data_IF_498438077820
#
_entry.id   IF_498438077820
#
_cell.length_a   1.000
_cell.length_b   1.000
_cell.length_c   1.000
_cell.angle_alpha   90.00
_cell.angle_beta   90.00
_cell.angle_gamma   90.00
#
_symmetry.space_group_name_H-M   'P 1'
#
loop_
_entity.id
_entity.type
_entity.pdbx_description
1 polymer ?
#
# COMPACT_ATOMS: atom_id res chain seq x y z
N UNK A 1 8.32 9.33 18.64
CA UNK A 1 8.74 7.72 18.58
C UNK A 1 7.86 7.91 16.74
N UNK A 2 8.78 7.51 16.06
CA UNK A 2 8.69 7.04 14.72
C UNK A 2 7.93 6.03 14.23
N UNK A 3 7.18 6.35 13.76
CA UNK A 3 5.63 5.43 12.82
C UNK A 3 5.49 5.53 11.40
N UNK A 4 5.76 4.80 10.87
CA UNK A 4 5.35 4.70 8.87
C UNK A 4 4.22 4.23 8.37
N UNK A 5 3.84 5.64 7.99
CA UNK A 5 2.10 5.08 7.49
C UNK A 5 2.01 4.93 5.77
N UNK A 6 1.70 4.36 5.19
CA UNK A 6 1.11 3.71 3.58
C UNK A 6 -0.38 4.08 3.67
N UNK A 7 -0.20 5.06 3.12
CA UNK A 7 -1.81 5.66 2.63
C UNK A 7 -2.32 5.41 1.29
N UNK A 8 -2.19 3.51 0.97
CA UNK A 8 -2.98 3.06 -0.06
C UNK A 8 -4.21 3.34 -0.19
N UNK A 9 -4.73 3.55 -1.40
CA UNK A 9 -6.33 3.89 -1.46
C UNK A 9 -7.04 2.51 -1.28
N UNK A 10 -7.08 1.17 -0.99
CA UNK A 10 -7.24 0.25 -0.77
C UNK A 10 -6.99 -0.35 0.29
N UNK A 11 -5.91 0.00 1.30
CA UNK A 11 -5.77 -0.34 2.45
C UNK A 11 -4.79 1.05 3.09
N UNK A 12 -4.63 1.16 4.30
CA UNK A 12 -3.90 1.78 5.32
C UNK A 12 -3.17 0.56 5.90
N UNK A 13 -1.38 0.91 5.87
CA UNK A 13 -0.76 -0.25 6.28
C UNK A 13 0.04 0.87 7.44
N UNK A 14 0.73 0.28 8.36
CA UNK A 14 1.61 0.20 9.39
C UNK A 14 2.82 -0.09 9.52
N UNK A 15 4.00 -0.85 10.30
CA UNK A 15 5.01 -1.63 10.61
C UNK A 15 4.54 -3.10 11.02
N UNK A 16 3.80 -3.00 12.15
CA UNK A 16 3.48 -3.70 13.31
C UNK A 16 1.99 -3.85 13.53
N UNK A 17 1.21 -3.19 12.21
CA UNK A 17 -0.45 -4.17 12.43
C UNK A 17 -0.80 -4.26 10.93
N UNK A 18 -1.97 -4.87 11.31
CA UNK A 18 -2.65 -5.42 10.41
C UNK A 18 -2.74 -4.60 9.04
N UNK A 19 -3.37 -4.72 7.80
CA UNK A 19 -3.53 -3.76 6.78
C UNK A 19 -5.12 -3.61 7.34
N UNK A 20 -5.56 -2.22 7.39
CA UNK A 20 -6.92 -1.87 7.45
C UNK A 20 -7.64 -1.63 5.94
N UNK A 21 -9.28 -1.61 5.66
CA UNK A 21 -9.50 -0.65 4.73
C UNK A 21 -9.40 0.52 4.57
N UNK A 22 -8.87 1.52 3.47
CA UNK A 22 -9.16 2.68 3.79
C UNK A 22 -10.63 3.53 3.57
N UNK A 23 -11.51 3.25 4.14
CA UNK A 23 -12.99 3.15 4.27
C UNK A 23 -13.37 3.76 5.74
N UNK A 24 -14.07 4.84 5.52
CA UNK A 24 -14.45 5.50 6.74
C UNK A 24 -16.01 5.79 6.71
N UNK A 25 -16.71 5.97 7.84
CA UNK A 25 -18.05 6.33 8.03
C UNK A 25 -17.74 7.41 9.16
N UNK A 26 -18.37 8.52 8.85
CA UNK A 26 -18.72 9.46 10.57
C UNK A 26 -20.28 9.17 10.69
N UNK A 27 -20.30 10.07 11.96
CA UNK A 27 -21.40 9.71 12.35
C UNK A 27 -21.68 10.81 13.63
N UNK A 28 -22.46 11.52 14.16
CA UNK A 28 -22.66 12.96 15.12
C UNK A 28 -22.72 11.65 16.71
N UNK A 29 -23.43 10.59 16.01
CA UNK A 29 -23.96 9.99 17.35
C UNK A 29 -23.01 8.53 17.56
N UNK A 30 -22.74 8.22 18.99
CA UNK A 30 -21.64 6.80 19.34
C UNK A 30 -22.07 5.57 18.38
N UNK A 31 -21.01 5.17 17.78
CA UNK A 31 -21.54 3.84 16.87
C UNK A 31 -21.61 2.67 18.28
N UNK A 32 -22.16 1.49 17.98
CA UNK A 32 -21.69 0.32 18.00
C UNK A 32 -20.38 0.05 17.66
N UNK A 33 -19.68 -0.37 18.55
CA UNK A 33 -18.06 -0.98 17.92
C UNK A 33 -16.52 -0.28 18.17
N UNK A 34 -15.78 -0.58 18.10
CA UNK A 34 -14.92 0.14 17.59
C UNK A 34 -14.96 1.94 17.14
N UNK A 35 -15.05 2.76 17.57
CA UNK A 35 -14.93 3.90 16.95
C UNK A 35 -13.24 5.15 17.80
N UNK A 36 -13.39 6.56 17.34
CA UNK A 36 -12.37 7.32 16.90
C UNK A 36 -13.06 8.49 16.84
N UNK A 37 -13.31 9.23 18.06
CA UNK A 37 -14.02 10.38 18.83
C UNK A 37 -13.59 11.67 18.14
N UNK A 38 -13.44 12.46 17.47
CA UNK A 38 -12.27 13.66 16.94
C UNK A 38 -13.19 14.49 16.83
N UNK A 39 -13.15 15.80 17.04
CA UNK A 39 -13.59 17.01 17.08
C UNK A 39 -15.13 17.16 17.14
N UNK A 40 -15.21 16.44 18.10
CA UNK A 40 -17.38 16.24 18.24
C UNK A 40 -17.38 15.31 17.76
N UNK A 41 -17.20 14.91 16.18
CA UNK A 41 -17.59 13.74 15.46
C UNK A 41 -17.08 12.30 15.94
N UNK A 42 -17.62 10.79 15.56
CA UNK A 42 -17.35 9.59 15.66
C UNK A 42 -17.04 9.39 14.30
N UNK A 43 -15.66 8.42 13.90
CA UNK A 43 -15.66 7.87 12.93
C UNK A 43 -15.45 6.56 13.06
N UNK A 44 -15.84 5.61 12.26
CA UNK A 44 -15.80 3.95 12.41
C UNK A 44 -14.95 3.44 11.18
N UNK A 45 -14.16 2.20 11.10
CA UNK A 45 -13.54 2.31 9.58
C UNK A 45 -14.88 1.13 8.86
N UNK A 46 -14.48 1.71 7.67
CA UNK A 46 -16.03 0.87 6.79
C UNK A 46 -14.96 -0.26 6.25
N UNK A 47 -15.90 -1.11 5.73
CA UNK A 47 -15.33 -1.77 4.57
C UNK A 47 -15.51 -1.29 2.95
N UNK A 48 -16.74 -0.28 3.21
CA UNK A 48 -16.64 0.75 1.56
C UNK A 48 -15.24 1.78 2.13
N UNK A 49 -14.39 1.61 1.13
CA UNK A 49 -13.33 1.88 0.46
C UNK A 49 -13.74 3.40 -0.04
N UNK A 50 -12.54 4.25 0.74
CA UNK A 50 -13.15 5.54 -0.22
C UNK A 50 -12.87 5.76 -1.89
N UNK A 51 -13.59 6.55 -2.20
CA UNK A 51 -13.51 6.26 -4.09
C UNK A 51 -11.72 6.74 -4.10
N UNK A 52 -11.06 5.96 -5.59
CA UNK A 52 -9.57 5.99 -5.95
C UNK A 52 -9.50 8.28 -5.60
N UNK A 53 -8.29 8.67 -5.09
CA UNK A 53 -7.64 9.97 -5.03
C UNK A 53 -6.91 9.58 -5.42
N UNK A 54 -6.69 10.74 -6.59
CA UNK A 54 -4.80 11.50 -6.79
C UNK A 54 -4.48 11.84 -5.08
N UNK A 55 -5.04 12.92 -5.52
CA UNK A 55 -5.28 13.60 -4.00
C UNK A 55 -5.81 13.37 -3.01
N UNK A 56 -5.14 13.22 -1.87
CA UNK A 56 -5.02 12.81 -0.35
C UNK A 56 -5.51 13.67 0.69
N UNK A 57 -4.95 15.06 -0.05
CA UNK A 57 -5.26 16.42 0.66
C UNK A 57 -6.74 17.09 0.99
N UNK A 58 -7.45 16.66 0.10
CA UNK A 58 -8.67 17.06 -0.39
C UNK A 58 -9.86 17.64 1.07
N UNK A 59 -9.89 16.47 1.96
CA UNK A 59 -10.39 16.45 3.16
C UNK A 59 -9.63 15.57 4.35
N UNK A 60 -10.29 15.46 5.39
CA UNK A 60 -9.83 15.27 6.68
C UNK A 60 -9.71 13.77 6.86
N UNK A 61 -10.58 12.46 6.04
CA UNK A 61 -10.63 11.35 6.09
C UNK A 61 -8.79 10.88 5.97
N UNK A 62 -8.42 11.01 5.33
CA UNK A 62 -6.87 10.27 5.62
C UNK A 62 -5.96 10.99 6.49
N UNK A 63 -6.65 11.81 7.08
CA UNK A 63 -5.81 12.05 8.33
C UNK A 63 -6.67 11.51 9.45
N UNK A 64 -7.90 11.57 9.49
CA UNK A 64 -8.42 10.54 10.79
C UNK A 64 -8.09 9.12 10.77
N UNK A 65 -7.68 8.33 9.40
CA UNK A 65 -7.16 7.22 9.20
C UNK A 65 -5.96 7.02 9.92
N UNK A 66 -5.11 8.21 9.47
CA UNK A 66 -3.75 7.99 10.56
C UNK A 66 -3.80 8.30 11.95
N UNK A 67 -4.95 8.95 12.60
CA UNK A 67 -5.19 8.89 13.71
C UNK A 67 -5.32 7.52 14.18
N UNK A 68 -6.22 6.86 13.50
CA UNK A 68 -6.79 5.57 13.92
C UNK A 68 -5.11 4.74 13.58
N UNK A 69 -4.04 5.17 12.80
CA UNK A 69 -3.08 4.22 12.47
C UNK A 69 -2.42 4.14 13.57
N UNK A 70 -1.55 5.86 13.97
CA UNK A 70 -0.91 5.81 15.20
C UNK A 70 -1.39 4.69 16.14
N UNK A 71 -2.50 4.91 16.48
CA UNK A 71 -3.63 4.24 17.91
C UNK A 71 -3.24 2.99 17.88
N UNK A 72 -3.83 1.89 16.94
CA UNK A 72 -3.29 0.97 16.68
C UNK A 72 -1.67 0.52 16.75
N UNK A 73 -0.81 1.31 16.38
CA UNK A 73 0.49 0.98 16.16
C UNK A 73 1.46 1.52 17.72
N UNK A 74 0.50 2.59 18.34
CA UNK A 74 1.03 2.41 19.70
C UNK A 74 0.68 1.27 20.67
N UNK A 75 -0.61 0.66 20.32
CA UNK A 75 -1.21 -0.84 21.18
C UNK A 75 -0.28 -1.92 20.56
N UNK A 76 0.20 -1.75 19.10
CA UNK A 76 0.57 -3.02 18.83
C UNK A 76 2.50 -3.03 19.79
N UNK A 77 3.32 -1.89 19.49
CA UNK A 77 3.98 -2.13 20.32
C UNK A 77 3.80 -2.00 21.64
N UNK A 78 3.35 -2.06 22.48
CA UNK A 78 2.92 -1.87 23.80
C UNK A 78 3.62 -1.09 24.61
N UNK A 79 2.95 0.19 24.02
CA UNK A 79 3.79 1.74 24.71
C UNK A 79 2.78 1.83 25.65
N UNK A 80 3.89 2.33 26.56
CA UNK A 80 2.71 2.68 27.95
C UNK A 80 2.21 4.20 27.99
N UNK A 81 1.11 4.21 28.83
CA UNK A 81 -0.22 5.53 28.32
C UNK A 81 1.33 6.42 28.86
N UNK A 82 1.44 7.78 28.03
CA UNK A 82 1.60 9.14 28.63
C UNK A 82 0.65 10.15 28.35
N UNK A 83 0.92 10.96 28.81
CA UNK A 83 0.38 12.41 28.66
C UNK A 83 0.35 13.14 27.05
N UNK A 84 1.35 12.92 26.37
CA UNK A 84 1.48 13.51 25.64
C UNK A 84 2.56 11.98 24.44
N UNK A 85 2.32 12.20 23.22
CA UNK A 85 3.10 11.13 22.46
C UNK A 85 3.56 12.25 21.10
N UNK A 86 4.94 11.89 21.06
CA UNK A 86 5.59 12.88 20.45
C UNK A 86 5.91 11.84 19.15
N UNK A 87 5.72 12.30 17.89
CA UNK A 87 5.25 11.43 16.94
C UNK A 87 5.94 11.85 15.49
N UNK A 88 7.00 11.16 14.81
CA UNK A 88 7.62 11.59 13.83
C UNK A 88 7.02 10.62 12.66
N UNK A 89 6.16 10.99 11.78
CA UNK A 89 5.33 10.45 10.89
C UNK A 89 5.98 10.64 9.57
N UNK A 90 6.45 9.61 8.86
CA UNK A 90 7.08 9.10 7.86
C UNK A 90 6.24 8.91 6.43
N UNK A 91 5.47 9.31 5.57
CA UNK A 91 4.33 8.75 4.80
C UNK A 91 4.66 8.67 3.14
N UNK A 92 4.43 8.18 2.72
CA UNK A 92 4.63 8.02 1.00
C UNK A 92 3.88 8.24 0.39
N UNK A 93 3.77 8.45 -1.35
CA UNK A 93 3.33 8.50 -2.62
C UNK A 93 3.88 7.96 -3.47
N UNK A 94 2.62 7.58 -4.62
CA UNK A 94 3.11 6.85 -5.88
C UNK A 94 4.38 7.76 -6.66
N UNK A 95 5.03 6.75 -6.45
CA UNK A 95 6.56 7.81 -7.48
C UNK A 95 5.86 8.53 -8.36
N UNK A 96 5.25 8.55 -9.42
CA UNK A 96 4.41 9.45 -10.56
C UNK A 96 4.12 10.56 -9.64
N UNK A 97 3.42 10.80 -8.56
CA UNK A 97 2.90 11.79 -7.97
C UNK A 97 3.74 12.39 -6.80
N UNK A 98 4.62 12.00 -6.64
CA UNK A 98 5.78 12.45 -5.29
C UNK A 98 6.48 13.59 -5.88
N UNK A 99 7.15 14.02 -7.00
CA UNK A 99 7.50 15.63 -7.40
C UNK A 99 6.53 16.68 -7.18
N UNK A 100 5.48 16.26 -7.12
CA UNK A 100 4.00 17.14 -7.65
C UNK A 100 3.09 17.82 -5.93
N UNK A 101 3.48 16.54 -5.25
CA UNK A 101 2.69 16.64 -4.10
C UNK A 101 3.24 16.37 -2.31
N UNK A 102 4.63 16.16 -2.78
CA UNK A 102 5.00 15.51 -1.33
C UNK A 102 4.94 16.81 -0.66
N UNK A 103 5.55 18.09 -0.95
CA UNK A 103 5.29 19.38 -0.10
C UNK A 103 3.68 19.30 0.62
N UNK A 104 3.24 19.45 -0.46
CA UNK A 104 1.36 19.63 -0.08
C UNK A 104 0.94 18.14 1.28
N UNK A 105 1.35 17.03 0.92
CA UNK A 105 0.98 16.01 1.50
C UNK A 105 1.70 15.91 2.80
N UNK A 106 2.81 16.23 2.74
CA UNK A 106 3.76 16.86 4.25
C UNK A 106 3.06 17.58 5.39
N UNK A 107 2.54 18.81 4.63
CA UNK A 107 1.89 20.19 4.72
C UNK A 107 0.42 19.67 5.52
N UNK A 108 -0.12 18.55 4.98
CA UNK A 108 -1.59 18.55 5.27
C UNK A 108 -1.25 17.15 7.06
N UNK A 109 -0.34 16.55 6.73
CA UNK A 109 -0.28 15.94 8.24
C UNK A 109 0.23 16.45 8.89
N UNK A 110 0.99 17.60 8.63
CA UNK A 110 2.06 18.57 9.86
C UNK A 110 1.20 19.55 10.57
N UNK A 111 0.26 19.08 11.06
CA UNK A 111 -1.01 19.87 12.08
C UNK A 111 -0.01 20.42 13.34
N UNK A 112 -0.06 21.98 13.36
CA UNK A 112 0.02 22.19 14.47
C UNK A 112 -0.56 22.20 15.84
N UNK A 113 0.25 21.81 16.96
CA UNK A 113 -0.24 21.83 17.90
C UNK A 113 -0.44 20.48 18.79
N UNK A 114 -0.80 20.13 19.96
CA UNK A 114 -1.43 18.76 20.06
C UNK A 114 -2.87 18.31 19.96
N UNK A 115 -3.12 17.50 19.05
CA UNK A 115 -4.44 16.84 18.76
C UNK A 115 -4.67 15.98 19.42
N UNK A 116 -5.92 15.48 20.09
CA UNK A 116 -6.38 14.48 21.38
C UNK A 116 -7.95 14.31 20.33
N UNK A 117 -7.30 12.98 20.65
CA UNK A 117 -8.92 11.95 20.06
C UNK A 117 -8.51 10.90 21.18
N UNK A 118 -10.01 9.97 20.69
CA UNK A 118 -10.72 9.16 21.14
C UNK A 118 -10.56 7.92 20.85
N UNK A 119 -9.65 6.96 21.21
CA UNK A 119 -10.25 5.26 19.96
C UNK A 119 -10.19 4.21 20.92
N UNK A 120 -11.15 3.54 20.78
CA UNK A 120 -11.67 2.23 21.78
C UNK A 120 -11.25 2.47 22.98
N UNK A 121 -11.95 3.33 23.15
CA UNK A 121 -12.54 3.99 25.09
C UNK A 121 -11.19 4.88 25.90
N UNK A 122 -9.89 4.67 24.82
CA UNK A 122 -8.69 4.76 25.30
C UNK A 122 -8.22 6.59 24.66
N UNK A 123 -8.06 7.03 25.23
CA UNK A 123 -7.60 8.90 25.17
C UNK A 123 -6.20 8.79 24.59
N UNK A 124 -5.64 9.59 23.97
CA UNK A 124 -4.62 9.89 23.05
C UNK A 124 -4.33 11.29 22.97
N UNK A 125 -3.58 11.82 23.76
CA UNK A 125 -2.95 13.19 23.26
C UNK A 125 -1.65 12.87 22.72
N UNK A 126 -1.25 13.80 20.93
CA UNK A 126 -0.04 13.17 20.20
C UNK A 126 0.21 15.02 19.37
N UNK A 127 1.65 14.92 19.70
CA UNK A 127 2.42 16.10 18.95
C UNK A 127 2.95 15.21 17.60
N UNK A 128 2.50 15.74 16.24
CA UNK A 128 3.20 15.50 15.02
C UNK A 128 4.38 15.95 14.64
N UNK A 129 5.77 16.14 15.53
CA UNK A 129 6.60 16.72 15.32
C UNK A 129 7.17 16.96 14.12
N UNK A 130 7.50 16.24 13.05
CA UNK A 130 7.88 16.02 11.89
C UNK A 130 6.91 14.86 10.92
N UNK A 131 7.11 15.56 9.72
CA UNK A 131 6.66 14.46 8.54
C UNK A 131 7.38 14.52 7.28
N UNK A 132 8.02 13.52 6.83
CA UNK A 132 8.85 12.85 6.14
C UNK A 132 8.15 12.89 4.78
N UNK A 133 8.11 12.43 3.53
CA UNK A 133 7.48 11.76 2.31
C UNK A 133 8.32 11.21 1.58
N UNK A 134 8.41 10.02 1.36
CA UNK A 134 9.00 9.02 0.73
C UNK A 134 8.04 8.22 -0.60
N UNK A 135 8.63 8.18 -1.95
CA UNK A 135 8.25 7.55 -2.93
C UNK A 135 8.14 6.21 -2.95
N UNK A 136 6.88 5.70 -2.61
CA UNK A 136 6.51 3.83 -2.69
C UNK A 136 7.31 3.04 -3.71
N UNK A 137 7.41 2.44 -3.56
CA UNK A 137 7.70 1.04 -4.16
C UNK A 137 9.64 1.38 -3.79
N UNK A 138 10.26 2.55 -4.21
CA UNK A 138 11.58 2.61 -3.86
C UNK A 138 11.97 2.79 -2.30
N UNK A 139 11.04 3.12 -1.55
CA UNK A 139 10.80 2.87 0.25
C UNK A 139 10.66 0.97 0.29
N UNK A 140 9.71 0.44 -0.40
CA UNK A 140 9.78 -0.93 -0.28
C UNK A 140 10.79 -1.51 -0.48
N UNK A 141 11.48 -1.22 -1.60
CA UNK A 141 12.68 -1.99 -2.01
C UNK A 141 14.13 -1.34 -1.23
N UNK A 142 13.57 -0.13 -0.52
CA UNK A 142 14.53 0.18 -0.03
C UNK A 142 15.02 -1.15 1.23
N UNK A 143 14.51 -1.35 1.95
CA UNK A 143 15.28 -2.80 3.01
C UNK A 143 16.24 -3.78 2.14
N UNK A 144 16.22 -4.12 0.73
CA UNK A 144 17.23 -4.97 -0.41
C UNK A 144 18.19 -4.13 -0.81
N UNK A 145 18.14 -2.21 -0.54
CA UNK A 145 19.44 -1.65 -1.19
C UNK A 145 20.54 -2.48 -1.34
N UNK A 146 21.37 -3.20 -0.33
CA UNK A 146 22.32 -3.93 -0.32
C UNK A 146 22.27 -4.89 -1.18
N UNK A 147 21.29 -5.82 -1.67
CA UNK A 147 21.03 -6.43 -2.94
C UNK A 147 21.32 -5.63 -4.05
N UNK A 148 20.61 -4.81 -4.19
CA UNK A 148 20.28 -3.59 -5.54
C UNK A 148 21.29 -3.26 -5.77
N UNK A 149 22.67 -2.74 -5.20
CA UNK A 149 23.46 -1.99 -5.41
C UNK A 149 24.63 -2.39 -6.01
N UNK A 150 24.71 -4.31 -6.01
CA UNK A 150 25.05 -4.91 -6.94
C UNK A 150 24.72 -4.64 -8.32
N UNK A 151 23.54 -4.31 -8.58
CA UNK A 151 22.45 -4.95 -9.85
C UNK A 151 23.11 -3.37 -10.54
N UNK A 152 23.95 -3.64 -11.83
CA UNK A 152 23.46 -2.73 -12.83
C UNK A 152 22.29 -1.70 -13.31
N UNK A 153 21.39 -2.83 -12.94
CA UNK A 153 19.62 -2.22 -13.48
C UNK A 153 19.01 -2.84 -12.85
N UNK A 154 17.67 -2.41 -11.82
CA UNK A 154 17.22 -3.36 -11.54
C UNK A 154 16.11 -2.33 -11.64
N UNK A 155 13.99 -2.74 -11.56
CA UNK A 155 13.17 -2.37 -11.84
C UNK A 155 12.96 -2.52 -10.55
N UNK A 156 11.73 -1.79 -9.67
CA UNK A 156 10.91 -2.01 -8.76
C UNK A 156 9.29 -2.19 -9.29
N UNK A 157 8.53 -3.01 -8.81
CA UNK A 157 7.31 -2.93 -9.12
C UNK A 157 5.84 -3.21 -8.20
N UNK A 158 5.60 -2.18 -7.80
CA UNK A 158 4.80 -2.09 -6.64
C UNK A 158 3.35 -2.71 -7.26
N UNK A 159 2.79 -3.25 -6.97
CA UNK A 159 1.27 -4.06 -7.55
C UNK A 159 0.60 -3.69 -6.60
N UNK A 160 -0.06 -2.65 -6.43
CA UNK A 160 -1.07 -2.00 -5.41
C UNK A 160 -2.62 -2.69 -5.79
N UNK A 161 -3.63 -2.01 -5.23
CA UNK A 161 -5.28 -2.26 -5.53
C UNK A 161 -5.62 -1.17 -6.77
N UNK A 162 -5.13 -0.39 -6.98
CA UNK A 162 -5.72 0.47 -7.86
C UNK A 162 -4.67 0.48 -9.01
N UNK A 163 -3.52 0.88 -8.82
CA UNK A 163 -1.83 0.87 -9.52
C UNK A 163 -1.16 0.23 -9.53
N UNK A 164 -0.39 -0.22 -10.42
CA UNK A 164 1.11 -0.46 -10.24
C UNK A 164 1.80 0.09 -10.68
N UNK A 165 2.62 0.76 -9.62
CA UNK A 165 4.04 1.43 -9.63
C UNK A 165 5.35 0.84 -10.27
N UNK A 166 6.35 1.95 -11.32
CA UNK A 166 7.25 1.04 -11.08
C UNK A 166 8.29 2.37 -11.04
N UNK A 167 9.57 1.60 -10.70
CA UNK A 167 10.63 2.62 -10.66
C UNK A 167 12.19 1.74 -11.15
N UNK A 168 12.67 2.38 -12.17
CA UNK A 168 14.05 2.11 -12.49
C UNK A 168 15.14 2.24 -11.47
N UNK A 169 15.73 1.54 -11.53
CA UNK A 169 16.94 1.51 -10.21
C UNK A 169 18.74 1.36 -11.12
N UNK A 170 19.62 1.76 -10.67
CA UNK A 170 20.54 2.08 -11.56
C UNK A 170 22.00 2.11 -10.40
N UNK A 171 22.43 0.89 -10.63
CA UNK A 171 23.30 0.88 -9.52
C UNK A 171 23.41 1.19 -8.01
N UNK A 172 21.92 0.70 -7.83
CA UNK A 172 21.32 0.97 -6.79
C UNK A 172 20.72 2.09 -5.83
N UNK A 173 20.34 3.06 -7.23
CA UNK A 173 20.18 4.49 -7.21
C UNK A 173 18.99 4.87 -7.97
N UNK A 174 17.49 5.33 -7.13
CA UNK A 174 16.47 5.59 -8.05
C UNK A 174 16.45 6.70 -9.03
N UNK A 175 16.29 6.59 -10.02
CA UNK A 175 16.17 7.06 -11.52
C UNK A 175 14.60 7.41 -11.64
N UNK A 176 14.29 8.92 -10.59
CA UNK A 176 13.27 9.44 -10.88
C UNK A 176 12.15 9.73 -11.92
N UNK A 177 13.48 9.82 -13.11
CA UNK A 177 13.03 10.06 -14.47
C UNK A 177 12.49 9.16 -15.37
N UNK A 178 12.25 8.04 -14.82
CA UNK A 178 12.05 6.73 -15.02
C UNK A 178 11.28 5.53 -14.47
N UNK A 179 10.13 6.35 -13.83
CA UNK A 179 9.11 6.06 -13.28
C UNK A 179 8.12 6.57 -13.25
N UNK A 180 6.73 6.20 -12.95
CA UNK A 180 5.24 6.26 -13.20
C UNK A 180 4.16 4.95 -13.01
N UNK A 181 3.12 5.58 -12.95
CA UNK A 181 2.17 4.71 -12.35
C UNK A 181 1.18 4.18 -13.14
N UNK A 182 0.93 3.07 -12.82
CA UNK A 182 -0.30 2.35 -13.94
C UNK A 182 -1.54 1.85 -13.46
N UNK A 183 -2.46 2.73 -13.85
CA UNK A 183 -4.32 2.50 -13.76
C UNK A 183 -4.35 0.62 -13.88
N UNK A 184 -3.52 -0.22 -13.56
CA UNK A 184 -3.25 -1.46 -13.21
C UNK A 184 -3.34 -2.60 -12.60
N UNK A 185 -3.73 -1.88 -11.08
CA UNK A 185 -3.82 -2.27 -10.07
C UNK A 185 -4.91 -3.76 -9.92
N UNK A 186 -4.92 -4.83 -8.89
CA UNK A 186 -5.40 -6.04 -8.47
C UNK A 186 -7.05 -6.04 -8.30
N UNK A 187 -7.56 -4.61 -8.07
CA UNK A 187 -9.25 -4.32 -8.34
C UNK A 187 -9.37 -4.46 -10.06
N UNK A 188 -8.46 -4.19 -10.63
CA UNK A 188 -8.87 -4.50 -11.86
C UNK A 188 -9.00 -6.02 -12.86
N UNK A 189 -8.21 -6.46 -12.11
CA UNK A 189 -8.27 -8.34 -11.91
C UNK A 189 -9.93 -8.67 -11.25
N UNK A 190 -9.84 -8.36 -9.86
CA UNK A 190 -11.17 -8.80 -9.32
C UNK A 190 -12.20 -8.05 -10.35
N UNK A 191 -12.39 -7.47 -10.73
CA UNK A 191 -13.55 -6.74 -11.39
C UNK A 191 -14.16 -7.61 -13.31
N UNK A 192 -12.33 -7.74 -13.17
CA UNK A 192 -13.17 -8.92 -14.38
C UNK A 192 -13.25 -10.21 -14.06
N UNK A 193 -12.83 -10.57 -12.86
CA UNK A 193 -13.09 -11.83 -12.55
C UNK A 193 -14.94 -12.13 -11.95
N UNK A 194 -15.15 -11.15 -10.93
CA UNK A 194 -16.54 -11.03 -10.78
C UNK A 194 -17.74 -11.14 -12.40
N UNK A 195 -17.30 -10.07 -13.14
CA UNK A 195 -18.03 -9.83 -14.38
C UNK A 195 -18.02 -11.11 -15.09
N UNK A 196 -16.71 -11.81 -15.59
CA UNK A 196 -16.74 -13.29 -15.95
C UNK A 196 -17.28 -14.53 -15.57
N UNK A 197 -16.94 -14.40 -14.20
CA UNK A 197 -17.48 -15.48 -13.36
C UNK A 197 -19.13 -15.46 -13.38
N UNK A 198 -19.96 -14.31 -13.73
CA UNK A 198 -20.98 -13.93 -13.71
C UNK A 198 -21.66 -14.33 -15.46
N UNK A 199 -21.02 -13.59 -15.71
CA UNK A 199 -21.20 -14.02 -17.27
C UNK A 199 -21.10 -15.68 -17.95
N UNK A 200 -19.96 -16.64 -17.34
CA UNK A 200 -19.97 -17.38 -17.70
C UNK A 200 -19.95 -18.69 -17.11
N UNK A 201 -20.13 -18.62 -15.61
CA UNK A 201 -20.28 -19.43 -14.84
C UNK A 201 -21.41 -19.32 -13.47
N UNK A 202 -22.51 -17.93 -13.98
CA UNK A 202 -23.32 -17.26 -12.91
C UNK A 202 -23.28 -17.75 -12.01
N UNK A 203 -21.84 -17.36 -11.22
CA UNK A 203 -21.31 -17.14 -10.25
C UNK A 203 -20.69 -15.92 -9.86
N UNK A 204 -20.84 -15.42 -8.83
CA UNK A 204 -20.31 -14.04 -8.28
C UNK A 204 -19.58 -14.30 -6.88
N UNK A 205 -18.28 -13.91 -7.37
CA UNK A 205 -17.03 -14.07 -7.02
C UNK A 205 -16.28 -12.75 -6.30
N UNK A 206 -16.49 -12.43 -4.79
CA UNK A 206 -16.30 -11.27 -4.28
C UNK A 206 -14.13 -11.45 -4.00
N UNK A 207 -13.69 -10.23 -4.23
CA UNK A 207 -12.55 -10.10 -3.72
C UNK A 207 -11.94 -11.15 -2.98
N UNK A 208 -12.29 -11.70 -1.72
CA UNK A 208 -11.24 -12.49 -0.65
C UNK A 208 -11.40 -13.88 -1.32
N UNK A 209 -12.83 -14.37 -2.19
CA UNK A 209 -12.81 -15.91 -2.44
C UNK A 209 -11.95 -16.38 -4.25
N UNK A 210 -11.73 -14.85 -5.16
CA UNK A 210 -10.92 -14.39 -5.57
C UNK A 210 -9.17 -14.75 -5.39
N UNK A 211 -9.20 -14.21 -4.38
CA UNK A 211 -8.02 -14.21 -3.46
C UNK A 211 -7.16 -15.56 -3.01
N UNK A 212 -8.69 -16.47 -2.70
CA UNK A 212 -8.40 -18.17 -1.72
C UNK A 212 -8.16 -18.30 -2.63
N UNK A 213 -8.76 -18.10 -4.11
CA UNK A 213 -8.52 -19.07 -5.32
C UNK A 213 -7.15 -18.98 -5.84
N UNK A 214 -6.36 -17.76 -5.99
CA UNK A 214 -5.25 -17.57 -6.32
C UNK A 214 -3.98 -17.87 -5.51
N UNK A 215 -4.05 -17.85 -4.24
CA UNK A 215 -3.15 -18.09 -3.52
C UNK A 215 -3.36 -19.55 -3.08
N UNK A 216 -4.20 -20.44 -3.81
CA UNK A 216 -4.32 -21.92 -3.78
C UNK A 216 -4.59 -22.87 -2.12
N UNK A 217 -5.62 -21.39 -1.87
CA UNK A 217 -6.05 -22.05 -0.07
C UNK A 217 -7.10 -23.56 -1.08
N UNK A 218 -7.62 -23.87 -0.07
CA UNK A 218 -8.51 -25.10 -0.19
C UNK A 218 -9.71 -24.12 -0.61
N UNK A 219 -10.82 -24.44 -2.13
CA UNK A 219 -11.80 -24.12 -1.67
C UNK A 219 -12.66 -24.94 -2.38
N UNK A 220 -13.88 -24.56 -2.27
CA UNK A 220 -14.53 -25.42 -2.27
C UNK A 220 -15.80 -25.25 -4.23
N UNK A 221 -14.65 -24.63 -4.87
CA UNK A 221 -15.50 -24.32 -6.19
C UNK A 221 -14.55 -25.43 -6.93
N UNK A 222 -15.58 -25.74 -8.16
CA UNK A 222 -15.75 -26.32 -8.85
C UNK A 222 -13.79 -25.91 -9.99
N UNK A 223 -13.48 -27.17 -10.57
CA UNK A 223 -12.35 -27.00 -11.49
C UNK A 223 -12.46 -26.02 -12.31
N UNK A 224 -13.60 -25.59 -13.07
CA UNK A 224 -13.64 -24.55 -13.61
C UNK A 224 -14.05 -23.29 -13.52
N UNK A 225 -14.34 -23.28 -12.55
CA UNK A 225 -14.15 -21.55 -11.63
C UNK A 225 -12.33 -21.65 -11.45
N UNK A 226 -11.56 -22.56 -10.79
CA UNK A 226 -10.04 -22.28 -10.23
C UNK A 226 -9.40 -21.87 -11.90
N UNK A 227 -10.18 -22.61 -12.79
CA UNK A 227 -9.25 -22.41 -13.96
C UNK A 227 -9.45 -20.70 -14.45
N UNK A 228 -10.83 -20.40 -15.07
CA UNK A 228 -11.43 -19.35 -15.11
C UNK A 228 -10.26 -18.21 -14.20
N UNK A 229 -10.71 -18.34 -13.14
CA UNK A 229 -9.90 -17.80 -12.22
C UNK A 229 -8.50 -17.40 -12.46
N UNK A 230 -7.75 -18.27 -12.41
CA UNK A 230 -6.30 -18.71 -12.68
C UNK A 230 -5.56 -17.91 -14.18
N UNK A 231 -6.68 -18.31 -15.02
CA UNK A 231 -6.51 -17.77 -16.57
C UNK A 231 -6.79 -15.89 -16.67
N UNK A 232 -7.75 -15.61 -16.11
CA UNK A 232 -7.65 -14.24 -15.92
C UNK A 232 -6.63 -13.70 -15.02
N UNK A 233 -6.01 -14.21 -13.92
CA UNK A 233 -4.99 -13.59 -12.96
C UNK A 233 -3.30 -13.36 -14.20
N UNK A 234 -3.18 -14.84 -15.06
CA UNK A 234 -2.15 -14.81 -16.10
C UNK A 234 -2.13 -13.92 -17.24
N UNK A 235 -3.58 -13.30 -17.77
CA UNK A 235 -3.80 -12.79 -18.79
C UNK A 235 -3.37 -11.44 -18.20
N UNK A 236 -3.91 -11.06 -17.27
CA UNK A 236 -3.55 -9.50 -16.11
C UNK A 236 -2.01 -9.17 -15.98
N UNK A 237 -1.02 -10.48 -15.42
CA UNK A 237 0.13 -10.05 -15.49
C UNK A 237 0.55 -10.26 -17.18
N UNK A 238 0.00 -10.84 -18.18
CA UNK A 238 1.01 -10.70 -18.93
C UNK A 238 0.44 -9.30 -20.04
N UNK A 239 -0.50 -8.70 -19.63
CA UNK A 239 -1.10 -7.31 -20.11
C UNK A 239 -0.09 -6.25 -19.31
N UNK A 240 -0.14 -6.46 -18.14
CA UNK A 240 0.83 -5.14 -16.94
C UNK A 240 2.70 -5.35 -17.70
N UNK A 241 2.73 -6.82 -18.32
CA UNK A 241 4.14 -7.11 -18.31
C UNK A 241 4.35 -6.21 -19.82
N UNK A 242 3.12 -6.40 -20.57
CA UNK A 242 3.05 -5.92 -21.93
C UNK A 242 3.22 -4.29 -21.97
N UNK A 243 2.17 -3.59 -20.77
CA UNK A 243 2.43 -2.21 -20.58
C UNK A 243 3.64 -1.27 -20.08
N UNK A 244 4.51 -2.25 -19.22
CA UNK A 244 5.53 -2.16 -18.95
C UNK A 244 6.74 -2.19 -20.00
N UNK A 245 6.75 -3.01 -21.04
CA UNK A 245 7.66 -3.14 -22.21
C UNK A 245 7.25 -2.14 -23.35
N UNK A 246 6.36 -1.63 -23.63
CA UNK A 246 5.41 -0.53 -24.26
C UNK A 246 6.44 0.75 -23.67
N UNK A 247 6.31 0.86 -22.07
CA UNK A 247 7.25 1.82 -21.64
C UNK A 247 8.90 1.58 -21.38
N UNK A 248 9.37 1.10 -22.52
CA UNK A 248 11.14 0.78 -22.57
C UNK A 248 11.56 -0.26 -21.95
N UNK A 249 10.80 -0.73 -20.65
CA UNK A 249 10.93 -2.00 -19.86
C UNK A 249 11.30 -3.10 -20.13
N UNK A 250 11.98 -3.64 -20.64
CA UNK A 250 12.15 -5.10 -20.89
C UNK A 250 12.46 -5.86 -19.59
N UNK A 251 11.36 -6.60 -18.89
CA UNK A 251 11.73 -7.27 -17.30
C UNK A 251 12.49 -8.69 -17.92
N UNK A 252 13.15 -9.01 -18.61
CA UNK A 252 13.83 -10.54 -19.39
C UNK A 252 15.16 -10.18 -18.85
N UNK A 253 15.72 -9.18 -18.86
CA UNK A 253 17.44 -8.65 -18.53
C UNK A 253 17.47 -8.29 -17.76
N UNK A 254 16.58 -7.83 -16.66
CA UNK A 254 17.38 -7.39 -15.29
C UNK A 254 16.47 -8.16 -14.09
N UNK A 255 17.16 -7.54 -13.01
CA UNK A 255 16.30 -7.93 -11.59
C UNK A 255 14.97 -7.41 -11.58
N UNK A 256 14.41 -7.84 -11.18
CA UNK A 256 12.45 -7.12 -10.85
C UNK A 256 12.47 -7.31 -9.26
N UNK A 257 12.59 -6.36 -8.73
CA UNK A 257 11.64 -6.60 -7.32
C UNK A 257 10.65 -6.32 -7.09
N UNK A 258 9.29 -7.40 -7.10
CA UNK A 258 7.89 -7.36 -6.87
C UNK A 258 7.90 -7.04 -5.42
N UNK A 259 7.14 -5.78 -5.37
CA UNK A 259 6.30 -5.10 -4.08
C UNK A 259 4.96 -5.08 -4.12
N UNK A 260 4.20 -5.47 -2.53
CA UNK A 260 2.87 -4.94 -2.26
C UNK A 260 1.86 -5.93 -2.56
N UNK A 261 0.60 -5.86 -1.95
CA UNK A 261 -0.11 -7.07 -2.32
C UNK A 261 -0.71 -7.61 -3.50
N UNK A 262 -0.66 -6.84 -4.35
CA UNK A 262 -0.80 -7.64 -5.85
C UNK A 262 -0.12 -8.52 -6.29
N UNK A 263 1.91 -7.81 -5.71
CA UNK A 263 2.59 -9.08 -6.28
C UNK A 263 2.50 -10.25 -5.46
N UNK A 264 2.47 -10.21 -3.87
CA UNK A 264 2.16 -11.34 -3.22
C UNK A 264 0.96 -12.12 -4.07
N UNK A 265 -0.04 -11.83 -3.71
CA UNK A 265 -1.02 -12.48 -4.82
C UNK A 265 -0.79 -13.28 -6.15
N UNK A 266 -0.27 -12.47 -7.07
CA UNK A 266 0.18 -12.90 -8.34
C UNK A 266 1.75 -13.30 -8.35
N UNK A 267 2.26 -14.06 -7.68
CA UNK A 267 3.69 -14.70 -7.53
C UNK A 267 3.67 -15.53 -8.56
N UNK A 268 3.01 -16.71 -8.46
CA UNK A 268 2.89 -18.10 -9.60
C UNK A 268 2.77 -17.47 -10.14
N UNK A 269 1.77 -16.64 -10.94
CA UNK A 269 1.32 -16.23 -12.52
C UNK A 269 2.78 -15.29 -12.64
N UNK A 270 3.39 -14.70 -12.39
CA UNK A 270 4.66 -13.47 -12.02
C UNK A 270 5.65 -14.60 -12.81
N UNK A 271 6.04 -15.70 -11.74
CA UNK A 271 7.27 -16.89 -11.78
C UNK A 271 6.99 -17.39 -13.44
N UNK A 272 5.11 -17.96 -13.55
CA UNK A 272 5.07 -18.96 -14.49
C UNK A 272 4.91 -17.94 -16.29
N UNK A 273 4.85 -16.16 -16.05
CA UNK A 273 5.02 -16.13 -17.20
C UNK A 273 6.17 -16.76 -18.04
N UNK A 274 7.15 -16.30 -17.57
CA UNK A 274 8.68 -16.07 -18.33
C UNK A 274 9.29 -14.70 -19.18
N UNK A 275 8.67 -14.17 -18.18
CA UNK A 275 8.87 -12.76 -18.85
C UNK A 275 9.79 -11.99 -18.15
N UNK A 276 10.48 -12.33 -17.02
CA UNK A 276 11.23 -11.80 -15.77
C UNK A 276 12.19 -12.29 -15.86
N UNK A 277 13.58 -11.67 -15.69
CA UNK A 277 14.99 -12.83 -15.95
C UNK A 277 15.25 -13.10 -14.37
N UNK A 278 15.56 -12.07 -13.54
CA UNK A 278 15.66 -12.13 -11.95
C UNK A 278 14.62 -11.77 -11.15
N UNK A 279 13.31 -12.17 -10.79
CA UNK A 279 12.02 -11.74 -9.88
C UNK A 279 12.57 -12.49 -8.59
N UNK A 280 12.82 -11.32 -7.78
CA UNK A 280 12.55 -10.90 -6.34
C UNK A 280 11.33 -10.50 -5.50
N UNK A 281 11.03 -10.89 -4.77
CA UNK A 281 9.48 -10.55 -4.17
C UNK A 281 9.89 -9.91 -2.91
N UNK A 282 9.49 -9.03 -2.34
CA UNK A 282 9.24 -9.01 -0.92
C UNK A 282 7.85 -9.13 -0.33
N UNK A 283 8.15 -10.37 0.45
CA UNK A 283 6.39 -10.77 0.65
C UNK A 283 5.90 -9.86 2.18
N UNK A 284 6.63 -8.75 2.76
CA UNK A 284 6.38 -7.74 3.61
C UNK A 284 5.07 -7.18 2.78
N UNK A 285 3.68 -7.10 3.19
CA UNK A 285 2.47 -6.36 2.50
C UNK A 285 2.65 -4.74 3.03
N UNK A 286 3.55 -4.65 4.27
CA UNK A 286 3.69 -2.82 5.00
C UNK A 286 5.11 -2.80 4.45
N UNK A 287 6.21 -3.71 3.44
CA UNK A 287 7.38 -2.95 3.02
C UNK A 287 7.44 -1.61 2.48
N UNK A 288 6.25 -1.13 2.20
CA UNK A 288 6.56 0.78 2.03
C UNK A 288 6.29 1.57 3.38
N UNK A 289 5.35 1.41 4.56
CA UNK A 289 5.52 1.64 5.64
C UNK A 289 6.87 1.07 6.49
N UNK A 290 7.29 0.08 6.45
CA UNK A 290 8.80 -0.27 7.22
C UNK A 290 10.19 0.38 6.10
N UNK A 291 9.94 0.45 4.84
CA UNK A 291 10.73 1.16 4.39
C UNK A 291 10.94 2.67 4.51
N UNK A 292 9.04 3.29 4.72
CA UNK A 292 9.59 4.86 5.03
C UNK A 292 10.47 5.13 6.35
N UNK A 293 10.26 4.31 7.34
CA UNK A 293 11.00 4.26 8.91
C UNK A 293 12.36 3.88 8.60
N UNK A 294 12.82 3.28 8.16
CA UNK A 294 14.25 3.06 7.53
C UNK A 294 14.62 4.27 6.58
N UNK A 295 14.05 4.69 5.98
CA UNK A 295 14.48 6.19 4.84
C UNK A 295 14.73 7.31 5.88
N UNK A 296 14.10 7.43 7.08
CA UNK A 296 13.81 8.56 8.10
C UNK A 296 14.92 8.08 8.76
N UNK A 297 15.08 7.32 8.98
CA UNK A 297 16.11 6.81 10.15
C UNK A 297 17.80 6.82 9.37
N UNK A 298 17.64 6.57 8.38
CA UNK A 298 19.23 6.77 7.13
C UNK A 298 19.76 8.28 7.23
N UNK A 299 18.52 9.29 6.93
CA UNK A 299 18.34 11.02 6.91
C UNK A 299 18.68 11.37 8.49
N UNK A 300 18.19 10.72 9.54
CA UNK A 300 18.73 11.45 10.92
C UNK A 300 19.71 10.92 10.74
N UNK A 301 20.61 10.12 10.49
CA UNK A 301 21.50 9.78 11.00
C UNK A 301 22.59 10.34 10.16
N UNK A 302 22.59 10.73 9.05
CA UNK A 302 23.44 11.73 7.80
C UNK A 302 23.29 12.84 8.18
N UNK A 303 22.52 13.61 9.27
CA UNK A 303 22.38 14.92 9.48
C UNK A 303 22.96 15.08 11.00
#
# INVERSE_FOLDING_TARGET
MLIGVDHGNKQIKTVHCAPFVSGLQQSMTRPFGPSLQYCGNYYTLSNERIPYRKDKTGDDRFFILTLIAIAEELTARGVDEKELYHIQLPVGLPPAHFGAQAEKFTAYFQKKGIVEFQYRDKHYAISIDDVACYPQAYAAAATMLHTLMNEAKAVVVDIGGFTADYLLMKNGKADLSSCDSLENGVILLYNKIRSRGNAELYLRLDEGEGAAILTGKQTQYPPSVVRLVEQLAQEFVNDLFSTLRERMLDLRYCTVVFVGGGAILLRRQIEASGKVGKPLFVSNINANAAGYEYLYRLEAVGR
#
